data_IF_779248074153
#
_entry.id   IF_779248074153
#
_cell.length_a   1.000
_cell.length_b   1.000
_cell.length_c   1.000
_cell.angle_alpha   90.00
_cell.angle_beta   90.00
_cell.angle_gamma   90.00
#
_symmetry.space_group_name_H-M   'P 1'
#
loop_
_entity.id
_entity.type
_entity.pdbx_description
1 polymer ?
#
# COMPACT_ATOMS: atom_id res chain seq x y z
N UNK A 1 10.91 8.65 11.52
CA UNK A 1 11.87 9.07 10.61
C UNK A 1 11.35 8.59 8.77
N UNK A 2 10.19 9.84 8.78
CA UNK A 2 9.63 9.23 7.08
C UNK A 2 10.61 9.39 6.19
N UNK A 3 10.71 7.59 5.89
CA UNK A 3 11.84 7.50 4.63
C UNK A 3 10.96 7.82 3.38
N UNK A 4 11.94 8.42 2.34
CA UNK A 4 10.91 8.53 0.68
C UNK A 4 10.79 7.57 -0.03
N UNK A 5 10.13 7.71 -0.88
CA UNK A 5 9.70 6.40 -1.68
C UNK A 5 10.98 5.71 -2.31
N UNK A 6 11.90 6.72 -3.11
CA UNK A 6 13.13 6.16 -3.39
C UNK A 6 14.00 5.58 -2.22
N UNK A 7 13.80 6.21 -1.24
CA UNK A 7 14.78 5.49 -0.12
C UNK A 7 14.47 4.31 0.28
N UNK A 8 12.67 3.69 0.61
CA UNK A 8 12.53 2.45 0.98
C UNK A 8 12.52 1.51 -0.12
N UNK A 9 12.35 1.94 -1.64
CA UNK A 9 12.89 0.74 -3.08
C UNK A 9 14.19 0.56 -2.57
N UNK A 10 15.18 1.72 -3.12
CA UNK A 10 16.58 1.48 -2.43
C UNK A 10 16.71 0.58 -1.36
N UNK A 11 16.51 0.82 -0.13
CA UNK A 11 16.48 -0.16 1.01
C UNK A 11 16.07 -1.29 0.75
N UNK A 12 14.35 -1.84 -0.11
CA UNK A 12 13.75 -3.03 -0.34
C UNK A 12 14.97 -3.66 -1.37
N UNK A 13 15.32 -3.15 -2.13
CA UNK A 13 16.34 -3.81 -3.09
C UNK A 13 17.92 -4.20 -3.09
N UNK A 14 18.29 -3.71 -1.41
CA UNK A 14 19.37 -3.97 -0.67
C UNK A 14 19.00 -5.51 0.17
N UNK A 15 17.98 -5.18 1.14
CA UNK A 15 17.41 -6.62 1.54
C UNK A 15 17.07 -7.67 1.22
N UNK A 16 16.28 -7.12 -0.15
CA UNK A 16 16.88 -8.47 -1.36
C UNK A 16 17.87 -9.06 -1.73
N UNK A 17 18.81 -8.49 -1.88
CA UNK A 17 19.81 -8.79 -2.33
C UNK A 17 20.96 -9.31 -0.84
N UNK A 18 20.83 -8.89 0.01
CA UNK A 18 21.54 -9.67 1.19
C UNK A 18 20.88 -10.61 1.77
N UNK A 19 19.13 -10.84 1.51
CA UNK A 19 18.41 -12.10 1.74
C UNK A 19 19.10 -13.24 0.68
N UNK A 20 19.20 -12.76 -0.83
CA UNK A 20 20.03 -13.67 -1.85
C UNK A 20 20.76 -14.56 -1.36
N UNK A 21 22.26 -13.38 -0.79
CA UNK A 21 23.25 -13.75 -0.04
C UNK A 21 23.16 -14.83 0.91
N UNK A 22 22.53 -14.32 2.11
CA UNK A 22 21.92 -15.38 2.76
C UNK A 22 21.42 -16.97 2.59
N UNK A 23 20.42 -16.67 1.69
CA UNK A 23 19.86 -17.99 0.96
C UNK A 23 20.76 -18.87 0.41
N UNK A 24 22.14 -18.08 -0.17
CA UNK A 24 22.82 -19.12 -1.27
C UNK A 24 24.06 -19.48 -0.25
N UNK A 25 24.67 -18.68 1.04
CA UNK A 25 25.53 -18.95 1.81
C UNK A 25 24.58 -20.54 2.69
N UNK A 26 23.11 -20.14 3.38
CA UNK A 26 22.46 -21.32 3.94
C UNK A 26 22.65 -22.86 2.98
N UNK A 27 22.16 -22.69 1.91
CA UNK A 27 22.25 -23.98 0.81
C UNK A 27 23.59 -24.19 0.44
N UNK A 28 25.10 -23.53 0.84
CA UNK A 28 26.20 -24.46 0.91
C UNK A 28 26.26 -25.04 2.33
N UNK A 29 25.92 -24.70 3.50
CA UNK A 29 25.84 -25.03 4.94
C UNK A 29 24.72 -25.96 5.50
N UNK A 30 23.57 -26.36 4.71
CA UNK A 30 22.42 -26.57 5.46
C UNK A 30 22.58 -27.96 5.95
N UNK A 31 22.96 -28.85 4.71
CA UNK A 31 23.75 -30.22 5.39
C UNK A 31 24.74 -30.83 6.27
N UNK A 32 25.62 -30.00 6.76
CA UNK A 32 26.83 -29.74 7.23
C UNK A 32 26.75 -29.59 8.58
N UNK A 33 26.89 -30.89 9.74
CA UNK A 33 26.31 -31.17 10.84
C UNK A 33 27.35 -29.77 11.53
N UNK A 34 28.84 -29.62 11.18
CA UNK A 34 29.44 -28.40 11.67
C UNK A 34 29.00 -26.67 12.06
N UNK A 35 28.05 -26.87 11.09
CA UNK A 35 27.30 -25.49 10.43
C UNK A 35 26.08 -25.24 11.22
N UNK A 36 25.58 -26.49 11.81
CA UNK A 36 23.82 -26.35 12.63
C UNK A 36 23.58 -25.33 13.05
N UNK A 37 24.42 -24.19 14.20
CA UNK A 37 23.98 -22.81 14.48
C UNK A 37 24.23 -21.77 13.40
N UNK A 38 25.08 -22.15 13.16
CA UNK A 38 25.35 -20.97 11.77
C UNK A 38 23.72 -20.95 11.00
N UNK A 39 23.99 -22.21 10.52
CA UNK A 39 22.02 -22.15 9.41
C UNK A 39 21.22 -22.13 10.36
N UNK A 40 20.77 -22.12 11.61
CA UNK A 40 19.52 -21.62 12.35
C UNK A 40 19.69 -20.00 12.23
N UNK A 41 20.56 -19.35 12.66
CA UNK A 41 21.30 -18.23 13.17
C UNK A 41 20.47 -17.69 11.77
N UNK A 42 20.94 -18.16 10.15
CA UNK A 42 20.73 -17.39 8.82
C UNK A 42 19.42 -17.84 8.44
N UNK A 43 18.63 -18.77 8.70
CA UNK A 43 17.06 -18.98 8.94
C UNK A 43 16.12 -18.11 9.39
N UNK A 44 16.72 -17.69 10.44
CA UNK A 44 15.69 -16.87 11.29
C UNK A 44 16.18 -15.61 10.74
N UNK A 45 17.21 -14.84 10.65
CA UNK A 45 17.50 -13.91 10.15
C UNK A 45 16.99 -13.66 8.51
N UNK A 46 16.93 -14.42 7.63
CA UNK A 46 15.82 -14.48 6.56
C UNK A 46 14.67 -14.52 6.82
N UNK A 47 14.13 -15.01 7.81
CA UNK A 47 12.76 -14.38 7.84
C UNK A 47 12.51 -13.17 8.53
N UNK A 48 13.49 -12.53 9.42
CA UNK A 48 13.49 -11.22 10.02
C UNK A 48 13.63 -10.20 8.45
N UNK A 49 14.30 -11.13 7.77
CA UNK A 49 14.29 -9.75 6.38
C UNK A 49 13.08 -9.87 5.75
N UNK A 50 12.79 -10.61 5.28
CA UNK A 50 11.87 -11.67 4.90
C UNK A 50 9.89 -10.19 5.39
N UNK A 51 9.89 -10.58 6.65
CA UNK A 51 9.13 -9.74 7.24
C UNK A 51 9.23 -8.18 7.43
N UNK A 52 10.77 -7.92 7.49
CA UNK A 52 10.83 -6.55 7.07
C UNK A 52 10.72 -6.00 5.70
N UNK A 53 11.06 -6.57 4.84
CA UNK A 53 10.58 -6.50 3.39
C UNK A 53 8.59 -6.06 2.95
N UNK A 54 8.52 -7.11 3.72
CA UNK A 54 7.02 -7.05 3.80
C UNK A 54 6.01 -5.81 3.88
N UNK A 55 6.70 -5.24 5.39
CA UNK A 55 6.53 -4.36 5.54
C UNK A 55 6.93 -2.90 5.13
N UNK A 56 7.67 -2.88 4.64
CA UNK A 56 8.30 -1.85 3.79
C UNK A 56 7.52 -1.82 2.77
N UNK A 57 7.09 -2.73 1.68
CA UNK A 57 6.41 -2.67 0.69
C UNK A 57 4.84 -2.30 1.02
N UNK A 58 4.31 -2.89 1.96
CA UNK A 58 3.20 -2.38 2.71
C UNK A 58 3.11 -0.73 2.83
N UNK A 59 3.98 -0.28 3.79
CA UNK A 59 4.15 0.97 3.69
C UNK A 59 4.02 2.17 2.90
N UNK A 60 5.41 1.43 1.27
CA UNK A 60 5.19 1.86 0.00
C UNK A 60 3.67 2.22 -0.87
N UNK A 61 3.21 0.82 -0.98
CA UNK A 61 2.11 0.77 -1.32
C UNK A 61 0.63 1.67 -0.46
N UNK A 62 0.83 1.24 1.07
CA UNK A 62 -0.23 2.32 1.35
C UNK A 62 0.08 4.18 0.75
N UNK A 63 1.51 4.33 0.97
CA UNK A 63 2.59 5.50 1.02
C UNK A 63 1.82 5.92 -0.91
N UNK A 64 1.79 5.40 -2.19
CA UNK A 64 1.38 5.03 -2.98
C UNK A 64 -0.06 5.68 -3.29
N UNK A 65 -1.46 5.37 -1.82
CA UNK A 65 -2.74 5.35 -2.13
C UNK A 65 -2.56 6.80 -1.69
N UNK A 66 -1.77 6.90 -0.24
CA UNK A 66 -2.04 8.41 0.52
C UNK A 66 -1.20 9.38 -0.27
N UNK A 67 -0.19 9.32 -1.20
CA UNK A 67 0.50 10.19 -1.80
C UNK A 67 -0.32 10.58 -3.39
N UNK A 68 -1.22 9.32 -3.90
CA UNK A 68 -2.12 10.21 -4.26
C UNK A 68 -3.63 10.68 -3.57
N UNK A 69 -3.84 10.60 -2.70
CA UNK A 69 -4.49 11.26 -2.00
C UNK A 69 -4.07 12.78 -1.04
N UNK A 70 -2.69 12.83 -1.25
CA UNK A 70 -2.62 13.97 -0.44
C UNK A 70 -2.20 15.04 -1.63
N UNK A 71 -2.61 14.93 -3.11
CA UNK A 71 -2.72 15.92 -3.97
C UNK A 71 -3.74 15.92 -3.81
N UNK A 72 -4.88 15.94 -3.31
CA UNK A 72 -6.53 15.70 -2.87
C UNK A 72 -6.91 16.06 -1.46
N UNK A 73 -5.73 15.80 -0.80
CA UNK A 73 -5.87 16.14 0.76
C UNK A 73 -5.15 17.16 1.61
N UNK A 74 -5.58 18.18 0.69
CA UNK A 74 -5.73 19.79 1.49
C UNK A 74 -6.68 19.97 2.23
N UNK A 75 -7.63 18.49 1.93
CA UNK A 75 -9.17 19.17 3.07
C UNK A 75 -9.96 17.98 3.69
N UNK A 76 -9.64 18.63 4.62
CA UNK A 76 -10.53 17.22 5.96
C UNK A 76 -9.60 16.37 6.53
N UNK A 77 -9.17 17.18 7.43
CA UNK A 77 -9.77 16.21 8.97
C UNK A 77 -10.94 16.55 9.59
N UNK A 78 -11.42 15.61 9.32
CA UNK A 78 -12.47 15.03 10.72
C UNK A 78 -12.99 13.73 10.28
N UNK A 79 -13.16 12.82 11.29
CA UNK A 79 -14.57 11.57 11.39
C UNK A 79 -14.98 11.31 9.94
N UNK A 80 -14.61 10.15 9.83
CA UNK A 80 -15.42 9.64 8.27
C UNK A 80 -16.71 8.72 8.82
N UNK A 81 -17.68 9.58 8.84
CA UNK A 81 -18.89 8.24 8.40
C UNK A 81 -18.41 7.19 7.43
N UNK A 82 -19.12 6.16 7.49
CA UNK A 82 -18.94 4.72 6.98
C UNK A 82 -18.97 4.81 5.30
N UNK A 83 -17.67 5.09 4.67
CA UNK A 83 -17.72 5.49 3.35
C UNK A 83 -17.52 3.87 2.75
N UNK A 84 -18.39 3.18 2.08
CA UNK A 84 -17.81 2.00 0.91
C UNK A 84 -16.89 2.69 0.03
N UNK A 85 -15.50 1.50 0.38
CA UNK A 85 -14.67 1.68 -0.12
C UNK A 85 -14.71 1.25 -1.34
N UNK A 86 -15.44 0.43 -1.77
CA UNK A 86 -15.68 -0.14 -3.07
C UNK A 86 -16.70 0.93 -4.08
N UNK A 87 -17.29 1.73 -3.50
CA UNK A 87 -17.85 2.72 -4.26
C UNK A 87 -16.54 3.84 -4.92
N UNK A 88 -15.78 4.47 -4.07
CA UNK A 88 -14.82 5.27 -4.06
C UNK A 88 -13.78 4.96 -5.06
N UNK A 89 -13.88 3.45 -5.36
CA UNK A 89 -13.01 2.69 -5.96
C UNK A 89 -13.12 3.09 -7.50
N UNK A 90 -14.71 2.12 -7.73
CA UNK A 90 -15.40 2.52 -8.77
C UNK A 90 -15.52 3.83 -9.74
N UNK A 91 -15.91 4.81 -8.78
CA UNK A 91 -15.96 6.40 -9.17
C UNK A 91 -14.24 6.42 -9.68
N UNK A 92 -13.07 6.21 -9.21
CA UNK A 92 -11.77 5.96 -9.12
C UNK A 92 -11.46 5.76 -10.86
N UNK A 93 -12.19 4.34 -11.26
CA UNK A 93 -11.92 4.26 -12.38
C UNK A 93 -12.46 4.44 -13.54
N UNK A 94 -13.79 5.01 -13.18
CA UNK A 94 -14.20 5.75 -14.54
C UNK A 94 -13.31 6.96 -14.72
N UNK A 95 -13.57 7.36 -16.27
CA UNK A 95 -12.91 8.66 -17.11
C UNK A 95 -13.47 9.83 -16.82
N UNK A 96 -12.84 10.78 -17.22
CA UNK A 96 -13.23 12.44 -16.63
C UNK A 96 -14.47 12.51 -17.61
N UNK A 97 -14.76 12.33 -18.72
CA UNK A 97 -16.08 12.14 -19.15
C UNK A 97 -17.09 11.53 -18.06
N UNK A 98 -17.39 10.45 -18.03
CA UNK A 98 -17.80 9.23 -17.24
C UNK A 98 -18.05 10.23 -15.88
N UNK A 99 -17.07 10.61 -15.30
CA UNK A 99 -17.25 11.43 -13.45
C UNK A 99 -17.96 12.70 -13.97
N UNK A 100 -17.50 13.52 -14.75
CA UNK A 100 -18.83 14.48 -15.49
C UNK A 100 -20.37 14.26 -15.76
N UNK A 101 -20.48 13.11 -16.26
CA UNK A 101 -21.75 12.57 -16.02
C UNK A 101 -22.26 12.24 -14.91
N UNK A 102 -21.37 11.61 -14.41
CA UNK A 102 -21.89 11.39 -12.63
C UNK A 102 -22.73 12.14 -12.19
N UNK A 103 -21.43 13.41 -11.54
CA UNK A 103 -21.96 14.55 -11.17
C UNK A 103 -22.78 15.25 -11.38
N UNK A 104 -23.34 15.56 -13.11
CA UNK A 104 -24.55 15.86 -12.86
C UNK A 104 -25.57 15.26 -12.94
N UNK A 105 -25.64 13.61 -12.88
CA UNK A 105 -26.80 13.03 -12.42
C UNK A 105 -27.02 13.05 -10.86
N UNK A 106 -25.81 12.92 -10.18
CA UNK A 106 -26.11 13.44 -9.02
C UNK A 106 -26.78 14.54 -8.59
N UNK A 107 -26.25 15.51 -9.05
CA UNK A 107 -26.91 17.01 -9.16
C UNK A 107 -28.12 17.33 -9.43
N UNK A 108 -28.78 16.42 -10.35
CA UNK A 108 -29.96 16.60 -11.17
C UNK A 108 -30.78 15.84 -10.02
N UNK A 109 -30.05 14.18 -9.63
CA UNK A 109 -30.76 13.74 -8.52
C UNK A 109 -30.97 14.54 -6.95
N UNK A 110 -30.27 15.17 -6.96
CA UNK A 110 -30.15 16.36 -4.97
C UNK A 110 -31.51 17.06 -5.43
N UNK A 111 -31.27 17.71 -6.88
CA UNK A 111 -32.82 18.85 -7.08
C UNK A 111 -33.91 18.74 -6.79
N UNK A 112 -34.55 17.03 -7.80
CA UNK A 112 -35.48 16.39 -7.44
C UNK A 112 -35.79 16.08 -5.84
N UNK A 113 -35.28 15.71 -5.40
CA UNK A 113 -35.15 15.08 -4.00
C UNK A 113 -35.59 16.23 -3.20
N UNK A 114 -35.50 17.58 -3.08
CA UNK A 114 -35.33 19.21 -2.98
C UNK A 114 -36.74 19.00 -3.41
N UNK A 115 -36.85 19.42 -4.42
CA UNK A 115 -38.11 19.26 -5.12
C UNK A 115 -39.80 18.88 -4.45
N UNK A 116 -39.21 17.77 -4.37
CA UNK A 116 -40.34 16.80 -3.71
C UNK A 116 -40.85 16.61 -2.23
N UNK A 117 -39.35 17.35 -1.79
CA UNK A 117 -39.61 17.54 0.19
C UNK A 117 -40.59 19.09 0.12
N UNK A 118 -40.65 19.97 -0.76
CA UNK A 118 -40.76 21.13 -0.92
C UNK A 118 -42.49 20.92 -0.98
N UNK A 119 -43.11 19.96 -1.60
CA UNK A 119 -44.60 19.88 -1.79
C UNK A 119 -45.15 19.05 -1.30
#
# INVERSE_FOLDING_TARGET
MNLSFKDKKFIIEALNHLQSEYNKRLAEIEDQEEYEDEASELENDILFLESLVLELDKTLNENKTYSLLTSSKILSKKEKPTYDENLVRLVLQLSINERLLLVEAISESIRHDNSLKAS
#
